data_IF_402521452581
#
_entry.id   IF_402521452581
#
_cell.length_a   1.000
_cell.length_b   1.000
_cell.length_c   1.000
_cell.angle_alpha   90.00
_cell.angle_beta   90.00
_cell.angle_gamma   90.00
#
_symmetry.space_group_name_H-M   'P 1'
#
loop_
_entity.id
_entity.type
_entity.pdbx_description
1 polymer ?
#
# COMPACT_ATOMS: atom_id res chain seq x y z
N UNK A 1 16.71 60.91 -16.18
CA UNK A 1 18.07 60.80 -16.10
C UNK A 1 18.34 59.27 -15.46
N UNK A 2 18.99 58.39 -15.73
CA UNK A 2 19.23 57.35 -15.59
C UNK A 2 19.99 57.26 -14.66
N UNK A 3 20.46 55.98 -13.79
CA UNK A 3 21.39 55.54 -13.31
C UNK A 3 21.04 54.36 -11.94
N UNK A 4 20.55 53.57 -12.06
CA UNK A 4 21.26 51.96 -11.64
C UNK A 4 22.19 51.59 -10.33
N UNK A 5 21.66 50.42 -10.16
CA UNK A 5 21.84 49.67 -9.47
C UNK A 5 22.97 49.54 -8.45
N UNK A 6 23.52 49.16 -7.19
CA UNK A 6 23.01 47.34 -6.99
C UNK A 6 23.46 47.27 -5.17
N UNK A 7 22.81 46.35 -4.95
CA UNK A 7 23.14 44.74 -4.18
C UNK A 7 24.38 45.52 -2.70
N UNK A 8 23.85 45.40 -1.37
CA UNK A 8 24.71 44.65 -0.18
C UNK A 8 23.44 43.94 0.45
N UNK A 9 24.17 42.56 0.86
CA UNK A 9 23.34 41.65 1.34
C UNK A 9 23.59 42.18 2.73
N UNK A 10 23.01 41.74 3.73
CA UNK A 10 23.28 41.37 5.35
C UNK A 10 22.40 40.34 6.04
N UNK A 11 22.46 39.37 5.72
CA UNK A 11 22.01 37.92 6.24
C UNK A 11 22.57 38.31 7.48
N UNK A 12 21.38 38.40 8.93
CA UNK A 12 21.86 38.18 10.26
C UNK A 12 21.54 36.97 10.59
N UNK A 13 22.33 36.10 10.83
CA UNK A 13 21.94 34.88 11.60
C UNK A 13 21.73 35.35 12.81
N UNK A 14 21.06 34.60 13.39
CA UNK A 14 20.50 34.69 15.06
C UNK A 14 20.37 33.01 14.85
N UNK A 15 21.40 32.25 15.70
CA UNK A 15 21.61 31.15 16.29
C UNK A 15 21.20 31.17 17.70
N UNK A 16 19.61 31.09 17.57
CA UNK A 16 18.91 30.58 18.63
C UNK A 16 19.56 29.36 18.88
N UNK A 17 20.07 28.61 19.89
CA UNK A 17 20.59 27.40 20.20
C UNK A 17 18.89 26.37 20.04
N UNK A 18 18.60 25.65 19.65
CA UNK A 18 17.69 24.47 19.83
C UNK A 18 17.83 23.92 21.04
N UNK A 19 17.34 24.79 22.18
CA UNK A 19 16.88 23.52 23.04
C UNK A 19 15.96 23.02 22.82
N UNK A 20 15.42 22.07 22.30
CA UNK A 20 14.62 20.81 21.44
C UNK A 20 14.12 20.12 23.13
N UNK A 21 13.51 21.18 23.99
CA UNK A 21 12.50 20.77 24.77
C UNK A 21 11.65 19.14 24.43
N UNK A 22 11.91 18.42 24.77
CA UNK A 22 10.98 17.29 24.41
C UNK A 22 9.26 17.90 24.86
N UNK A 23 8.68 17.78 23.71
CA UNK A 23 7.08 17.98 23.69
C UNK A 23 6.44 16.52 24.23
N UNK A 24 6.95 16.28 25.67
CA UNK A 24 6.57 14.77 26.08
C UNK A 24 6.03 15.22 27.84
N UNK A 25 4.51 15.43 27.64
CA UNK A 25 4.10 15.61 29.05
C UNK A 25 3.75 13.88 28.70
N UNK A 26 4.27 13.40 29.56
CA UNK A 26 4.51 11.89 30.32
C UNK A 26 3.78 11.66 31.46
N UNK A 27 2.04 11.83 31.16
CA UNK A 27 1.03 11.77 32.39
C UNK A 27 0.44 9.82 32.04
N UNK A 28 1.28 9.65 32.71
CA UNK A 28 0.31 7.68 32.42
C UNK A 28 0.19 7.38 31.25
N UNK A 29 0.51 6.13 30.87
CA UNK A 29 -0.14 5.35 29.83
C UNK A 29 -1.02 5.99 28.70
N UNK A 30 -0.75 7.57 28.44
CA UNK A 30 -1.85 8.38 27.80
C UNK A 30 -0.70 9.26 26.79
N UNK A 31 -0.80 9.13 25.56
CA UNK A 31 -0.09 9.88 24.24
C UNK A 31 -0.77 10.79 23.93
N UNK A 32 -0.64 12.03 23.80
CA UNK A 32 -1.09 13.15 22.84
C UNK A 32 -0.87 13.21 21.43
N UNK A 33 -1.35 13.16 20.41
CA UNK A 33 -0.84 13.34 19.07
C UNK A 33 -1.30 14.38 18.21
N UNK A 34 -0.59 14.78 17.51
CA UNK A 34 -0.72 15.95 16.48
C UNK A 34 -0.28 15.70 15.27
N UNK A 35 -0.61 16.85 14.02
CA UNK A 35 0.43 16.56 13.05
C UNK A 35 1.33 16.41 12.07
N UNK A 36 2.07 17.07 13.68
CA UNK A 36 3.89 17.36 13.29
C UNK A 36 4.65 16.45 12.57
N UNK A 37 4.18 14.99 12.77
CA UNK A 37 4.72 13.55 12.16
C UNK A 37 3.97 12.61 11.44
N UNK A 38 4.29 12.17 10.25
CA UNK A 38 3.98 11.27 10.07
C UNK A 38 3.69 10.02 11.24
N UNK A 39 4.84 9.49 10.70
CA UNK A 39 5.58 8.31 11.61
C UNK A 39 5.76 8.73 13.39
N UNK A 40 5.47 8.03 14.32
CA UNK A 40 6.03 8.50 15.45
C UNK A 40 5.81 7.07 16.38
N UNK A 41 7.10 6.44 17.47
CA UNK A 41 7.33 5.78 17.79
C UNK A 41 7.00 5.83 19.33
N UNK A 42 6.12 4.73 19.98
CA UNK A 42 5.46 4.86 21.43
C UNK A 42 6.04 3.45 21.88
N UNK A 43 6.89 3.46 22.78
CA UNK A 43 6.68 2.77 23.77
C UNK A 43 5.62 2.36 24.69
N UNK A 44 4.96 0.79 24.79
CA UNK A 44 4.23 0.11 25.96
C UNK A 44 4.57 -0.96 26.83
N UNK A 45 4.05 -1.10 27.81
CA UNK A 45 4.24 -2.27 28.67
C UNK A 45 3.66 -3.49 28.24
N UNK A 46 4.11 -4.76 28.12
CA UNK A 46 2.68 -6.09 27.93
C UNK A 46 1.38 -5.80 29.05
N UNK A 47 0.49 -6.41 29.06
CA UNK A 47 -0.79 -6.50 29.96
C UNK A 47 -0.96 -5.14 30.74
N UNK A 48 -0.66 -3.94 30.25
CA UNK A 48 -0.70 -2.45 29.82
C UNK A 48 -2.09 -1.85 29.46
N UNK A 49 -2.87 -0.90 29.61
CA UNK A 49 -3.85 0.19 29.38
C UNK A 49 -2.70 0.80 28.66
N UNK A 50 -3.44 1.43 27.52
CA UNK A 50 -2.88 2.66 26.74
C UNK A 50 -3.93 3.76 26.35
N UNK A 51 -3.28 4.77 25.88
CA UNK A 51 -5.12 5.75 25.56
C UNK A 51 -3.88 6.55 24.45
N UNK A 52 -4.43 6.90 23.20
CA UNK A 52 -4.29 7.37 22.18
C UNK A 52 -4.75 8.94 21.92
N UNK A 53 -4.37 9.76 22.04
CA UNK A 53 -5.29 11.40 22.44
C UNK A 53 -4.83 12.16 20.65
N UNK A 54 -5.76 12.09 20.00
CA UNK A 54 -5.76 13.28 18.62
C UNK A 54 -6.82 14.16 18.96
N UNK A 55 -6.03 16.19 19.10
CA UNK A 55 -6.85 17.22 19.47
C UNK A 55 -7.93 17.11 18.66
N UNK A 56 -7.99 16.57 17.02
CA UNK A 56 -9.32 16.45 16.26
C UNK A 56 -10.11 15.76 15.99
N UNK A 57 -11.46 15.39 16.51
CA UNK A 57 -12.49 14.34 16.33
C UNK A 57 -12.89 13.24 15.40
N UNK A 58 -11.73 14.05 13.95
CA UNK A 58 -11.80 13.55 12.69
C UNK A 58 -10.39 12.03 12.35
N UNK A 59 -9.96 11.74 13.18
CA UNK A 59 -9.12 10.41 13.45
C UNK A 59 -10.11 8.99 13.40
N UNK A 60 -9.62 8.54 12.79
CA UNK A 60 -9.88 6.91 12.55
C UNK A 60 -8.91 5.87 12.61
N UNK A 61 -9.05 4.87 13.41
CA UNK A 61 -7.75 3.55 14.08
C UNK A 61 -8.60 3.07 12.60
N UNK A 62 -7.52 2.26 11.88
CA UNK A 62 -7.34 1.27 10.63
C UNK A 62 -7.00 -0.02 11.53
N UNK A 63 -8.29 -0.88 12.18
CA UNK A 63 -7.77 -2.14 12.42
C UNK A 63 -6.84 -3.75 11.47
N UNK A 64 -5.85 -3.50 12.39
CA UNK A 64 -5.47 -4.60 11.51
C UNK A 64 -5.28 -5.78 11.95
N UNK A 65 -5.52 -7.27 11.47
CA UNK A 65 -5.78 -8.92 12.53
C UNK A 65 -4.60 -8.98 12.87
N UNK A 66 -3.25 -8.45 11.69
CA UNK A 66 -2.15 -8.80 12.72
C UNK A 66 -1.84 -8.73 13.81
N UNK A 67 -2.63 -7.37 14.45
CA UNK A 67 -2.07 -6.55 15.32
C UNK A 67 -3.29 -7.48 16.66
N UNK A 68 -4.21 -8.13 16.54
CA UNK A 68 -4.88 -8.68 17.38
C UNK A 68 -4.14 -9.58 18.56
N UNK A 69 -3.11 -10.24 18.18
CA UNK A 69 -2.50 -11.05 18.79
C UNK A 69 -1.47 -10.40 20.13
N UNK A 70 -1.55 -8.46 19.60
CA UNK A 70 -0.72 -8.17 20.94
C UNK A 70 -1.92 -6.86 21.31
N UNK A 71 -2.43 -6.62 20.86
CA UNK A 71 -3.52 -5.53 21.61
C UNK A 71 -4.84 -5.31 21.09
N UNK A 72 -5.59 -5.38 21.46
CA UNK A 72 -7.17 -4.78 21.84
C UNK A 72 -7.83 -3.67 21.61
N UNK A 73 -8.32 -3.38 20.63
CA UNK A 73 -9.06 -1.70 21.04
C UNK A 73 -10.09 -1.65 22.27
N UNK A 74 -10.44 -0.85 23.05
CA UNK A 74 -10.89 -1.62 24.47
C UNK A 74 -11.99 -0.09 24.69
N UNK A 75 -11.85 0.81 24.21
CA UNK A 75 -12.59 1.96 24.27
C UNK A 75 -12.15 3.17 23.07
N UNK A 76 -13.30 4.29 22.76
CA UNK A 76 -13.37 5.02 22.25
C UNK A 76 -13.91 6.25 23.03
N UNK A 77 -13.47 7.49 22.99
CA UNK A 77 -14.14 8.81 23.06
C UNK A 77 -13.82 10.12 22.21
N UNK A 78 -14.94 10.76 22.03
CA UNK A 78 -15.18 11.81 21.29
C UNK A 78 -15.07 13.50 21.68
N UNK A 79 -14.91 13.32 23.18
CA UNK A 79 -15.35 14.35 24.05
C UNK A 79 -13.90 15.26 24.14
N UNK A 80 -13.92 16.75 23.02
CA UNK A 80 -12.73 17.64 22.85
C UNK A 80 -11.61 17.02 21.95
N UNK A 81 -12.08 15.99 20.78
CA UNK A 81 -10.89 15.59 20.42
C UNK A 81 -11.00 14.40 20.36
N UNK A 82 -10.16 13.05 19.62
CA UNK A 82 -10.71 11.58 19.94
C UNK A 82 -9.76 10.85 20.76
N UNK A 83 -10.09 10.36 21.69
CA UNK A 83 -9.14 9.69 22.07
C UNK A 83 -9.45 7.58 22.22
N UNK A 84 -8.00 7.04 21.72
CA UNK A 84 -8.47 5.60 21.66
C UNK A 84 -7.77 4.78 22.57
N UNK A 85 -8.42 4.24 23.32
CA UNK A 85 -8.09 3.12 24.71
C UNK A 85 -7.96 1.65 24.13
N UNK A 86 -6.62 1.42 24.15
CA UNK A 86 -5.79 -0.45 23.96
C UNK A 86 -5.42 -0.96 24.95
N UNK A 87 -5.90 -2.28 25.05
CA UNK A 87 -4.75 -2.75 26.16
C UNK A 87 -4.30 -3.93 25.27
N UNK A 88 -2.87 -4.16 26.15
CA UNK A 88 -1.73 -5.12 25.24
C UNK A 88 -1.93 -5.96 25.76
N UNK A 89 -1.65 -7.16 25.42
CA UNK A 89 -1.24 -8.54 25.42
C UNK A 89 0.24 -9.01 26.48
N UNK A 90 0.16 -10.40 26.86
CA UNK A 90 1.18 -11.37 26.88
C UNK A 90 2.70 -10.70 25.81
N UNK A 91 1.91 -10.68 24.47
CA UNK A 91 3.10 -11.25 23.12
C UNK A 91 3.94 -9.74 23.10
N UNK A 92 5.19 -9.63 23.63
CA UNK A 92 5.94 -8.65 23.13
C UNK A 92 6.56 -8.82 21.33
N UNK A 93 6.97 -7.43 20.49
CA UNK A 93 7.17 -7.11 19.71
C UNK A 93 6.95 -5.74 18.82
N UNK A 94 7.32 -5.57 17.81
CA UNK A 94 6.82 -4.08 17.43
C UNK A 94 5.63 -4.19 16.37
N UNK A 95 4.19 -3.58 16.27
CA UNK A 95 3.47 -3.70 15.37
C UNK A 95 3.40 -1.99 15.11
N UNK A 96 2.43 -2.01 13.94
CA UNK A 96 2.21 -0.94 12.94
C UNK A 96 0.76 -0.32 13.43
N UNK A 97 0.10 0.77 14.43
CA UNK A 97 -1.20 1.29 14.12
C UNK A 97 -1.39 2.41 13.55
N UNK A 98 -2.25 2.64 12.26
CA UNK A 98 -2.11 3.27 11.54
C UNK A 98 -3.73 3.74 11.67
N UNK A 99 -3.57 5.33 11.29
CA UNK A 99 -4.83 6.05 11.88
C UNK A 99 -4.69 7.05 10.51
N UNK A 100 -5.93 7.70 9.86
CA UNK A 100 -6.45 8.33 8.94
C UNK A 100 -7.15 9.42 10.01
N UNK A 101 -6.80 10.73 9.43
CA UNK A 101 -7.27 11.70 9.91
C UNK A 101 -8.15 12.07 8.28
N UNK A 102 -9.33 12.73 8.85
CA UNK A 102 -10.11 13.12 7.37
C UNK A 102 -10.68 14.28 7.75
N UNK A 103 -9.89 15.63 7.46
CA UNK A 103 -10.84 16.56 7.75
C UNK A 103 -12.35 16.75 6.44
N UNK A 104 -12.87 16.87 6.96
CA UNK A 104 -14.67 17.12 7.21
C UNK A 104 -14.82 18.03 6.26
N UNK A 105 -14.16 19.36 5.95
CA UNK A 105 -14.33 20.84 5.17
C UNK A 105 -13.64 20.27 3.78
N UNK A 106 -12.49 20.06 3.73
CA UNK A 106 -11.61 19.57 2.57
C UNK A 106 -11.19 18.52 2.24
N UNK A 107 -11.78 17.59 2.63
CA UNK A 107 -11.83 15.57 2.67
C UNK A 107 -10.23 15.72 2.53
N UNK A 108 -9.23 16.56 3.05
CA UNK A 108 -7.57 15.87 2.71
C UNK A 108 -7.60 14.42 3.95
N UNK A 109 -6.91 13.88 3.55
CA UNK A 109 -6.86 12.77 4.35
C UNK A 109 -5.05 12.17 4.27
N UNK A 110 -4.72 12.37 5.87
CA UNK A 110 -3.60 12.27 6.64
C UNK A 110 -3.55 11.10 7.00
N UNK A 111 -2.99 9.95 6.61
CA UNK A 111 -1.88 9.05 7.45
C UNK A 111 -1.08 8.79 8.89
N UNK A 112 -1.57 8.66 9.82
CA UNK A 112 -0.14 9.05 10.82
C UNK A 112 -0.31 7.52 11.06
N UNK A 113 0.91 6.88 11.48
CA UNK A 113 1.84 5.64 11.66
C UNK A 113 1.85 5.69 13.05
N UNK A 114 1.74 4.94 14.21
CA UNK A 114 2.20 4.72 14.97
C UNK A 114 3.11 3.56 15.49
N UNK A 115 4.42 3.59 15.14
CA UNK A 115 5.07 2.25 15.37
C UNK A 115 4.70 2.25 16.94
N UNK A 116 4.21 1.01 17.43
CA UNK A 116 4.38 0.19 19.13
C UNK A 116 5.54 -1.13 19.26
N UNK A 117 6.34 -0.34 20.01
CA UNK A 117 7.18 -1.29 20.49
C UNK A 117 6.68 -1.58 21.68
N UNK A 118 5.80 -2.79 22.17
CA UNK A 118 5.40 -3.87 23.02
C UNK A 118 6.89 -4.48 23.96
N UNK A 119 7.16 -4.06 25.07
CA UNK A 119 8.03 -4.33 25.89
C UNK A 119 7.40 -5.07 27.54
N UNK A 120 8.62 -5.95 28.03
CA UNK A 120 7.86 -6.41 29.20
C UNK A 120 8.45 -5.53 30.44
N UNK A 121 7.40 -4.76 31.22
CA UNK A 121 8.33 -4.16 32.65
C UNK A 121 8.87 -4.61 33.22
N UNK A 122 10.03 -4.02 32.88
CA UNK A 122 11.48 -4.45 33.70
C UNK A 122 10.94 -4.22 35.19
N UNK A 123 11.04 -5.15 36.05
CA UNK A 123 11.23 -3.96 37.70
C UNK A 123 12.55 -4.11 37.23
N UNK A 124 12.75 -2.78 37.80
CA UNK A 124 14.61 -2.35 38.15
C UNK A 124 14.61 -2.69 39.35
N UNK A 125 15.89 -3.98 39.08
CA UNK A 125 16.95 -4.03 40.12
C UNK A 125 18.53 -3.60 39.57
N UNK A 126 18.91 -2.89 40.31
CA UNK A 126 20.39 -2.38 39.66
C UNK A 126 21.44 -2.83 41.34
N UNK A 127 22.03 -3.44 41.06
CA UNK A 127 23.06 -4.48 40.61
C UNK A 127 23.82 -5.27 41.54
N UNK A 128 24.29 -6.55 40.67
CA UNK A 128 25.41 -7.10 41.69
C UNK A 128 25.99 -7.86 40.69
N UNK A 129 27.72 -7.68 40.63
CA UNK A 129 28.81 -8.01 40.39
C UNK A 129 29.46 -9.12 39.61
N UNK A 130 30.03 -9.19 38.76
CA UNK A 130 31.12 -10.52 38.89
C UNK A 130 30.97 -11.58 37.20
N UNK A 131 32.06 -11.09 36.40
CA UNK A 131 33.19 -11.82 36.24
C UNK A 131 32.89 -13.26 36.32
N UNK A 132 33.66 -13.74 35.15
CA UNK A 132 34.85 -13.90 34.20
C UNK A 132 35.09 -15.01 33.67
N UNK A 133 35.58 -14.66 32.24
CA UNK A 133 35.93 -14.98 30.93
C UNK A 133 36.17 -16.79 30.32
N UNK A 134 35.85 -17.24 29.03
CA UNK A 134 36.78 -18.28 28.66
C UNK A 134 36.39 -18.95 27.57
N UNK A 135 36.58 -18.86 26.55
CA UNK A 135 37.48 -19.26 25.70
C UNK A 135 37.70 -19.73 24.33
N UNK A 136 38.21 -18.65 23.59
CA UNK A 136 38.78 -19.56 22.24
C UNK A 136 38.05 -20.13 20.86
N UNK A 137 38.33 -20.12 19.57
CA UNK A 137 38.69 -20.29 18.34
C UNK A 137 37.97 -21.72 17.73
N UNK A 138 37.74 -21.62 16.68
CA UNK A 138 38.14 -21.44 15.58
C UNK A 138 37.94 -21.55 14.20
N UNK A 139 38.77 -21.06 12.86
CA UNK A 139 38.19 -20.81 11.91
C UNK A 139 37.90 -22.43 10.96
N UNK A 140 36.71 -21.88 10.02
CA UNK A 140 36.91 -23.04 9.19
C UNK A 140 36.79 -22.04 7.71
N UNK A 141 38.09 -21.96 7.18
CA UNK A 141 38.27 -21.56 5.67
C UNK A 141 38.34 -22.74 4.93
N UNK A 142 37.29 -22.87 3.72
CA UNK A 142 38.00 -23.23 2.60
C UNK A 142 37.22 -23.79 1.34
N UNK A 143 37.11 -23.38 0.65
CA UNK A 143 37.00 -23.99 -0.87
C UNK A 143 36.43 -24.92 -1.50
N UNK A 144 35.34 -24.55 -2.14
CA UNK A 144 35.33 -25.33 -3.62
C UNK A 144 34.76 -24.48 -4.96
N UNK A 145 35.64 -23.60 -5.51
CA UNK A 145 35.25 -23.21 -7.13
C UNK A 145 34.38 -24.15 -7.68
N UNK A 146 34.00 -23.83 -8.65
CA UNK A 146 33.29 -24.77 -9.97
C UNK A 146 33.18 -23.59 -10.79
N UNK A 147 34.40 -22.90 -11.01
CA UNK A 147 34.38 -22.77 -12.48
C UNK A 147 34.89 -23.54 -13.19
N UNK A 148 33.28 -24.14 -14.06
CA UNK A 148 33.78 -24.68 -15.44
C UNK A 148 33.48 -23.69 -16.48
N UNK A 149 34.44 -23.81 -17.06
CA UNK A 149 35.24 -23.73 -18.29
C UNK A 149 34.20 -22.60 -19.65
N UNK A 150 35.23 -21.66 -20.11
CA UNK A 150 35.17 -20.82 -21.41
C UNK A 150 35.42 -21.87 -22.34
N UNK A 151 34.61 -21.68 -23.21
CA UNK A 151 34.75 -21.86 -25.02
C UNK A 151 33.82 -22.93 -25.10
N UNK A 152 32.39 -22.93 -25.25
CA UNK A 152 32.09 -22.77 -26.21
C UNK A 152 30.50 -21.64 -26.83
N UNK A 153 31.08 -20.50 -27.71
CA UNK A 153 29.71 -19.82 -27.77
C UNK A 153 29.57 -20.21 -29.29
N UNK A 154 28.76 -21.29 -29.03
CA UNK A 154 27.69 -22.60 -30.21
C UNK A 154 26.55 -21.11 -30.30
N UNK A 155 26.56 -21.13 -30.95
CA UNK A 155 24.95 -19.62 -31.50
C UNK A 155 23.95 -20.75 -30.95
N UNK A 156 23.03 -20.68 -29.57
CA UNK A 156 21.81 -20.87 -28.68
C UNK A 156 20.80 -20.42 -29.35
N UNK A 157 19.82 -20.36 -30.04
CA UNK A 157 18.97 -20.26 -30.78
C UNK A 157 17.85 -19.42 -29.52
N UNK A 158 17.10 -18.45 -30.16
CA UNK A 158 15.95 -17.83 -29.60
C UNK A 158 15.14 -18.78 -28.46
N UNK A 159 14.18 -19.70 -29.02
CA UNK A 159 14.03 -20.64 -29.11
C UNK A 159 14.14 -22.11 -28.21
N UNK A 160 15.50 -22.47 -28.34
CA UNK A 160 16.36 -23.17 -27.06
C UNK A 160 15.85 -22.62 -25.86
N UNK A 161 16.80 -21.18 -25.80
CA UNK A 161 16.66 -20.55 -24.70
C UNK A 161 15.19 -20.25 -23.89
N UNK A 162 14.55 -19.90 -24.95
CA UNK A 162 13.08 -19.93 -24.11
C UNK A 162 12.39 -21.10 -23.64
N UNK A 163 12.35 -22.02 -24.50
CA UNK A 163 11.85 -23.46 -23.73
C UNK A 163 12.76 -23.90 -22.75
N UNK A 164 13.92 -23.63 -22.37
CA UNK A 164 15.02 -23.91 -21.28
C UNK A 164 14.04 -22.89 -19.94
N UNK A 165 13.85 -21.83 -20.27
CA UNK A 165 13.53 -20.67 -19.16
C UNK A 165 11.66 -21.05 -18.31
N UNK A 166 11.12 -21.43 -19.65
CA UNK A 166 9.46 -21.89 -19.50
C UNK A 166 10.10 -23.69 -18.59
N UNK A 167 10.59 -24.63 -18.77
CA UNK A 167 10.88 -25.43 -17.76
C UNK A 167 11.56 -25.25 -16.37
N UNK A 168 12.22 -23.92 -16.59
CA UNK A 168 12.36 -23.16 -14.94
C UNK A 168 10.98 -22.77 -14.15
N UNK A 169 10.54 -21.81 -15.65
CA UNK A 169 9.24 -21.25 -14.71
C UNK A 169 8.07 -22.44 -14.23
N UNK A 170 7.73 -23.33 -15.22
CA UNK A 170 6.95 -24.94 -14.45
C UNK A 170 7.58 -25.06 -12.98
N UNK A 171 9.06 -25.19 -12.87
CA UNK A 171 9.00 -25.77 -11.45
C UNK A 171 9.47 -24.57 -10.23
N UNK A 172 8.70 -23.28 -11.01
CA UNK A 172 8.68 -22.31 -9.96
C UNK A 172 10.15 -21.72 -9.61
N UNK A 173 10.93 -21.89 -10.58
CA UNK A 173 12.58 -21.14 -10.73
C UNK A 173 12.45 -19.68 -11.51
N UNK A 174 11.72 -18.85 -10.71
CA UNK A 174 11.31 -17.76 -12.03
C UNK A 174 12.80 -16.50 -12.15
N UNK A 175 14.08 -16.89 -10.82
CA UNK A 175 14.77 -16.39 -10.73
C UNK A 175 15.99 -17.01 -11.36
N UNK A 176 16.03 -18.09 -11.69
CA UNK A 176 16.50 -18.87 -12.50
C UNK A 176 16.43 -18.51 -14.07
N UNK A 177 15.29 -19.13 -14.52
CA UNK A 177 14.77 -18.30 -15.91
C UNK A 177 15.18 -17.32 -16.02
N UNK A 178 15.24 -16.03 -15.13
CA UNK A 178 15.51 -14.29 -15.21
C UNK A 178 16.72 -14.54 -15.87
N UNK A 179 17.65 -14.94 -14.55
CA UNK A 179 18.95 -15.24 -14.69
C UNK A 179 19.65 -15.85 -16.09
N UNK A 180 18.65 -16.57 -16.66
CA UNK A 180 18.94 -17.25 -17.99
C UNK A 180 18.52 -16.24 -18.98
N UNK A 181 17.65 -15.79 -19.16
CA UNK A 181 17.27 -15.27 -19.90
C UNK A 181 18.03 -13.63 -20.23
N UNK A 182 18.60 -13.08 -19.15
CA UNK A 182 19.29 -11.73 -19.35
C UNK A 182 20.81 -12.35 -19.88
N UNK A 183 21.15 -13.10 -19.93
CA UNK A 183 22.29 -13.69 -20.28
C UNK A 183 22.20 -13.73 -22.05
N UNK A 184 21.29 -13.16 -22.61
CA UNK A 184 21.34 -13.42 -23.60
C UNK A 184 19.93 -11.95 -24.09
N UNK A 185 20.66 -11.24 -25.33
CA UNK A 185 19.44 -10.17 -25.76
C UNK A 185 18.88 -10.39 -26.82
N UNK A 186 18.47 -11.53 -27.48
CA UNK A 186 17.10 -11.43 -28.56
C UNK A 186 16.40 -9.93 -28.78
N UNK A 187 16.13 -9.79 -30.32
CA UNK A 187 14.87 -9.28 -30.45
C UNK A 187 13.92 -10.23 -30.96
N UNK A 188 13.49 -10.60 -30.47
CA UNK A 188 12.58 -11.68 -31.00
C UNK A 188 11.42 -11.77 -29.72
N UNK A 189 9.96 -11.28 -30.44
CA UNK A 189 9.10 -11.26 -29.79
C UNK A 189 8.98 -11.91 -28.77
N UNK A 190 8.47 -13.19 -29.00
CA UNK A 190 8.24 -14.48 -28.26
C UNK A 190 9.14 -14.09 -26.85
N UNK A 191 10.61 -14.08 -27.05
CA UNK A 191 11.29 -13.85 -26.42
C UNK A 191 11.16 -12.78 -25.41
N UNK A 192 10.62 -12.03 -25.54
CA UNK A 192 10.46 -10.49 -25.20
C UNK A 192 9.11 -10.51 -24.41
N UNK A 193 8.07 -11.23 -24.74
CA UNK A 193 6.54 -11.76 -23.78
C UNK A 193 7.49 -12.60 -23.00
N UNK A 194 8.14 -13.97 -23.20
CA UNK A 194 8.69 -14.92 -22.54
C UNK A 194 8.98 -13.50 -20.63
N UNK A 195 9.87 -13.16 -21.24
CA UNK A 195 10.97 -12.25 -20.58
C UNK A 195 9.66 -11.26 -19.42
N UNK A 196 8.43 -10.54 -20.19
CA UNK A 196 7.83 -10.06 -19.02
C UNK A 196 7.04 -10.57 -18.24
N UNK A 197 6.39 -11.91 -18.60
CA UNK A 197 5.72 -13.24 -17.88
C UNK A 197 6.35 -13.58 -17.00
N UNK A 198 7.78 -13.73 -17.07
CA UNK A 198 8.02 -14.03 -16.23
C UNK A 198 8.67 -13.21 -14.82
N UNK A 199 9.53 -12.00 -15.63
CA UNK A 199 8.66 -11.18 -14.21
C UNK A 199 8.01 -10.42 -14.07
N UNK A 200 6.87 -10.81 -14.65
CA UNK A 200 5.42 -10.62 -13.54
C UNK A 200 5.00 -11.78 -12.38
N UNK A 201 5.73 -12.90 -12.86
CA UNK A 201 5.65 -14.31 -11.83
C UNK A 201 6.33 -14.12 -11.02
N UNK A 202 7.44 -13.36 -11.10
CA UNK A 202 8.86 -13.09 -9.87
C UNK A 202 8.59 -11.94 -9.10
N UNK A 203 7.34 -10.94 -9.04
CA UNK A 203 7.32 -9.98 -8.52
C UNK A 203 7.91 -8.78 -9.02
N UNK A 204 8.58 -8.87 -9.87
CA UNK A 204 9.07 -7.57 -10.64
C UNK A 204 8.48 -6.99 -11.43
N UNK A 205 7.75 -6.04 -10.67
CA UNK A 205 6.65 -5.26 -12.21
C UNK A 205 7.05 -4.26 -13.04
N UNK A 206 7.80 -3.72 -12.39
CA UNK A 206 9.06 -2.56 -13.55
C UNK A 206 9.62 -3.02 -14.66
N UNK A 207 10.45 -4.49 -14.47
CA UNK A 207 11.13 -4.83 -15.55
C UNK A 207 10.35 -5.79 -16.60
N UNK A 208 8.94 -6.19 -15.55
CA UNK A 208 8.16 -6.61 -17.06
C UNK A 208 6.81 -5.89 -17.61
N UNK A 209 6.75 -4.40 -17.25
CA UNK A 209 6.27 -3.39 -17.55
C UNK A 209 6.82 -3.03 -18.97
N UNK A 210 8.44 -2.72 -18.33
CA UNK A 210 9.38 -2.17 -19.53
C UNK A 210 9.58 -3.21 -20.72
N UNK A 211 9.47 -4.87 -20.98
CA UNK A 211 9.78 -5.41 -21.17
C UNK A 211 7.91 -5.66 -22.83
N UNK A 212 6.84 -5.44 -21.57
CA UNK A 212 5.30 -5.49 -22.61
C UNK A 212 5.57 -3.51 -23.50
N UNK A 213 6.05 -2.65 -22.67
CA UNK A 213 6.38 -1.27 -23.41
C UNK A 213 7.05 -1.58 -24.60
N UNK A 214 8.03 -2.52 -24.98
CA UNK A 214 8.99 -3.02 -26.03
C UNK A 214 8.06 -3.59 -27.05
N UNK A 215 6.70 -3.89 -26.83
CA UNK A 215 6.08 -5.15 -27.61
C UNK A 215 4.44 -3.93 -28.14
N UNK A 216 4.46 -2.62 -27.29
CA UNK A 216 3.36 -1.95 -27.46
C UNK A 216 2.85 -1.43 -28.71
N UNK A 217 3.64 -1.12 -29.55
CA UNK A 217 3.35 -0.75 -31.09
C UNK A 217 2.70 -1.97 -31.93
N UNK A 218 3.46 -3.36 -31.58
CA UNK A 218 2.75 -4.12 -32.46
C UNK A 218 1.94 -5.37 -32.01
N UNK A 219 1.72 -5.46 -30.64
CA UNK A 219 1.02 -6.05 -30.15
C UNK A 219 0.03 -6.18 -29.24
N UNK A 220 -0.27 -4.38 -29.32
CA UNK A 220 -1.31 -3.63 -28.64
C UNK A 220 -2.40 -4.80 -28.12
N UNK A 221 -3.32 -4.94 -28.57
CA UNK A 221 -4.52 -5.93 -28.59
C UNK A 221 -4.19 -7.20 -27.57
N UNK A 222 -3.64 -7.55 -27.76
CA UNK A 222 -2.89 -9.04 -27.17
C UNK A 222 -2.39 -8.68 -25.49
N UNK A 223 -1.75 -7.49 -25.69
CA UNK A 223 -1.13 -6.85 -24.06
C UNK A 223 -1.90 -6.13 -23.40
N UNK A 224 -2.85 -5.34 -23.93
CA UNK A 224 -3.73 -4.02 -23.03
C UNK A 224 -3.93 -4.58 -21.61
N UNK A 225 -4.19 -5.57 -21.53
CA UNK A 225 -4.96 -6.38 -19.99
C UNK A 225 -3.97 -6.45 -19.04
N UNK A 226 -2.65 -6.92 -19.91
CA UNK A 226 -1.15 -6.93 -19.00
C UNK A 226 -0.80 -5.59 -18.73
N UNK A 227 -0.51 -4.40 -19.76
CA UNK A 227 -0.77 -3.32 -19.11
C UNK A 227 -1.50 -2.40 -18.18
N UNK A 228 -2.55 -2.96 -18.47
CA UNK A 228 -3.41 -2.56 -17.36
C UNK A 228 -3.47 -2.78 -15.79
N UNK A 229 -3.22 -4.37 -15.47
CA UNK A 229 -2.44 -4.83 -15.03
C UNK A 229 -1.22 -4.25 -14.07
N UNK A 230 -0.22 -4.21 -14.61
CA UNK A 230 0.89 -3.52 -14.25
C UNK A 230 1.01 -2.11 -13.88
N UNK A 231 0.19 -1.72 -14.75
CA UNK A 231 -0.50 -0.05 -14.71
C UNK A 231 -0.67 0.39 -13.07
N UNK A 232 -1.87 -1.09 -12.61
CA UNK A 232 -2.42 -1.31 -11.45
C UNK A 232 -1.18 -0.94 -10.24
N UNK A 233 -0.83 -2.20 -10.44
CA UNK A 233 0.37 -3.08 -9.79
C UNK A 233 1.23 -1.86 -9.52
N UNK A 234 2.05 -1.04 -10.18
CA UNK A 234 2.97 -0.28 -10.56
C UNK A 234 2.43 1.62 -9.99
N UNK A 235 1.58 1.43 -9.92
CA UNK A 235 0.54 2.55 -9.82
C UNK A 235 0.65 3.43 -10.61
N UNK A 236 0.61 3.36 -12.19
CA UNK A 236 0.73 4.88 -13.06
C UNK A 236 -0.58 4.71 -13.71
N UNK A 237 -0.95 6.16 -13.02
CA UNK A 237 -2.44 6.28 -13.80
C UNK A 237 -2.53 6.11 -14.76
N UNK A 238 -1.57 7.40 -15.65
CA UNK A 238 -1.96 7.33 -17.26
C UNK A 238 -2.30 6.22 -18.29
N UNK A 239 -0.93 5.06 -17.28
CA UNK A 239 -1.20 3.82 -18.18
C UNK A 239 -2.78 3.08 -18.35
N UNK A 240 -2.91 2.84 -16.94
CA UNK A 240 -4.50 2.75 -16.36
C UNK A 240 -5.64 3.16 -17.31
N UNK A 241 -5.16 4.85 -17.14
CA UNK A 241 -6.91 5.31 -17.92
C UNK A 241 -6.19 5.44 -19.82
N UNK A 242 -5.25 5.81 -20.18
CA UNK A 242 -5.13 5.32 -21.50
C UNK A 242 -5.59 4.08 -21.69
N UNK A 243 -5.19 2.84 -21.33
CA UNK A 243 -5.62 1.44 -21.69
C UNK A 243 -7.18 1.01 -21.64
N UNK A 244 -7.78 1.75 -20.43
CA UNK A 244 -9.24 1.67 -20.03
C UNK A 244 -9.91 2.47 -21.13
N UNK A 245 -9.64 3.85 -21.03
CA UNK A 245 -10.49 4.44 -22.67
C UNK A 245 -9.97 3.74 -23.71
N UNK A 246 -9.24 2.71 -24.11
CA UNK A 246 -9.00 1.90 -25.55
C UNK A 246 -10.01 0.73 -25.12
N UNK A 247 -10.77 0.32 -24.37
CA UNK A 247 -11.30 -0.62 -24.09
C UNK A 247 -12.51 -0.18 -24.18
N UNK A 248 -12.83 0.81 -23.77
CA UNK A 248 -14.35 1.99 -24.24
C UNK A 248 -14.44 1.61 -25.71
N UNK A 249 -13.59 2.61 -25.82
CA UNK A 249 -13.63 3.17 -27.06
C UNK A 249 -13.71 1.81 -28.50
N UNK A 250 -12.94 1.01 -28.05
CA UNK A 250 -13.34 -0.13 -28.99
C UNK A 250 -14.14 -1.17 -28.99
N UNK A 251 -14.99 -1.22 -27.69
CA UNK A 251 -15.76 -2.03 -27.26
C UNK A 251 -15.35 -3.41 -26.89
N UNK A 252 -13.94 -3.43 -26.64
CA UNK A 252 -13.39 -4.44 -26.15
C UNK A 252 -14.05 -5.52 -24.65
N UNK A 253 -14.31 -6.50 -25.08
CA UNK A 253 -14.80 -7.50 -23.73
C UNK A 253 -13.71 -8.13 -23.11
N UNK A 254 -13.53 -7.84 -21.43
CA UNK A 254 -13.26 -7.94 -20.57
C UNK A 254 -14.08 -8.85 -19.92
N UNK A 255 -13.49 -9.71 -18.58
CA UNK A 255 -13.81 -10.09 -17.25
C UNK A 255 -14.16 -9.67 -16.69
N UNK A 256 -14.93 -9.56 -15.41
CA UNK A 256 -15.95 -8.62 -14.16
C UNK A 256 -14.46 -8.52 -13.60
N UNK A 257 -13.62 -9.36 -13.42
CA UNK A 257 -12.33 -9.09 -12.19
C UNK A 257 -11.79 -8.40 -13.10
N UNK A 258 -11.19 -7.58 -14.24
CA UNK A 258 -10.55 -6.78 -14.95
C UNK A 258 -10.98 -5.37 -14.53
N UNK A 259 -12.65 -5.62 -14.84
CA UNK A 259 -13.45 -4.69 -14.70
C UNK A 259 -13.25 -3.75 -12.99
N UNK A 260 -13.44 -4.54 -12.02
CA UNK A 260 -13.78 -4.16 -11.33
C UNK A 260 -12.31 -3.59 -10.36
N UNK A 261 -11.38 -4.40 -11.02
CA UNK A 261 -9.02 -3.98 -10.97
C UNK A 261 -9.54 -2.38 -11.52
N UNK A 262 -9.40 -2.43 -12.38
CA UNK A 262 -10.20 -1.00 -13.46
C UNK A 262 -10.90 -0.25 -12.29
N UNK A 263 -12.42 -0.54 -12.44
CA UNK A 263 -13.27 0.43 -11.00
C UNK A 263 -12.55 0.88 -9.19
N UNK A 264 -12.11 -0.03 -8.71
CA UNK A 264 -11.29 0.34 -7.52
C UNK A 264 -10.09 1.07 -8.03
N UNK A 265 -9.44 0.44 -8.98
CA UNK A 265 -7.89 1.60 -9.12
C UNK A 265 -8.21 3.54 -9.19
N UNK A 266 -9.95 3.22 -10.22
CA UNK A 266 -10.04 4.49 -10.67
C UNK A 266 -10.59 5.66 -9.30
N UNK A 267 -11.41 4.97 -8.75
CA UNK A 267 -12.21 5.60 -7.93
C UNK A 267 -10.84 5.66 -6.50
N UNK A 268 -9.97 4.31 -5.89
CA UNK A 268 -8.89 5.16 -5.03
C UNK A 268 -8.06 6.41 -5.47
N UNK A 269 -7.76 6.55 -7.02
CA UNK A 269 -7.04 7.37 -7.74
C UNK A 269 -8.05 8.81 -7.67
N UNK A 270 -9.41 8.86 -7.47
CA UNK A 270 -9.53 9.80 -7.34
C UNK A 270 -10.47 10.58 -9.46
N UNK A 271 -9.90 9.47 -9.82
CA UNK A 271 -10.97 9.58 -11.14
C UNK A 271 -12.32 9.42 -11.09
N UNK A 272 -12.97 10.16 -10.61
CA UNK A 272 -14.62 9.95 -10.32
C UNK A 272 -15.23 10.23 -11.65
N UNK A 273 -14.97 11.17 -12.42
CA UNK A 273 -15.91 11.22 -13.42
C UNK A 273 -15.53 9.78 -14.56
N UNK A 274 -14.33 9.68 -14.94
CA UNK A 274 -14.35 8.31 -15.54
C UNK A 274 -14.68 7.25 -14.97
N UNK A 275 -14.16 6.82 -13.39
CA UNK A 275 -15.04 5.97 -12.59
C UNK A 275 -16.66 5.93 -12.83
N UNK A 276 -17.47 6.76 -12.53
CA UNK A 276 -18.55 6.78 -12.44
C UNK A 276 -19.43 6.43 -14.01
N UNK A 277 -18.91 6.81 -15.03
CA UNK A 277 -19.10 6.66 -16.66
C UNK A 277 -18.60 4.83 -16.61
N UNK A 278 -17.65 4.69 -16.94
CA UNK A 278 -17.43 3.20 -16.49
C UNK A 278 -18.19 2.33 -15.60
N UNK A 279 -18.21 2.64 -14.63
CA UNK A 279 -19.38 1.80 -13.69
C UNK A 279 -20.90 1.99 -14.37
N UNK A 280 -21.09 3.25 -15.01
CA UNK A 280 -23.02 2.77 -15.88
C UNK A 280 -22.54 1.96 -16.87
N UNK A 281 -21.74 1.89 -17.55
CA UNK A 281 -21.69 1.24 -18.90
C UNK A 281 -21.12 -0.15 -18.70
N UNK A 282 -20.84 -0.84 -17.44
CA UNK A 282 -19.99 -2.32 -17.41
C UNK A 282 -21.38 -2.59 -16.24
N UNK A 283 -21.69 -2.19 -15.13
CA UNK A 283 -22.49 -2.44 -13.80
C UNK A 283 -23.32 -3.32 -14.55
N UNK A 284 -24.49 -2.94 -15.27
CA UNK A 284 -25.63 -3.42 -15.56
C UNK A 284 -25.42 -5.02 -16.45
N UNK A 285 -24.27 -5.05 -16.80
CA UNK A 285 -23.60 -6.39 -17.03
C UNK A 285 -22.85 -7.20 -16.34
N UNK A 286 -23.23 -7.28 -15.06
CA UNK A 286 -23.05 -7.34 -13.61
C UNK A 286 -23.46 -7.91 -12.74
N UNK A 287 -24.97 -7.01 -12.67
CA UNK A 287 -25.63 -7.36 -11.92
C UNK A 287 -26.36 -8.24 -10.96
N UNK A 288 -25.66 -9.55 -11.45
CA UNK A 288 -25.85 -11.07 -10.78
C UNK A 288 -24.83 -11.47 -10.72
N UNK A 289 -23.96 -10.35 -9.95
CA UNK A 289 -22.26 -11.01 -10.15
C UNK A 289 -21.97 -11.20 -8.18
N UNK A 290 -20.74 -12.33 -8.18
CA UNK A 290 -20.71 -12.48 -6.72
C UNK A 290 -19.88 -11.59 -6.43
N UNK A 291 -19.40 -10.17 -6.96
CA UNK A 291 -18.62 -9.05 -6.15
C UNK A 291 -19.94 -7.92 -6.46
N UNK A 292 -20.81 -8.38 -6.01
CA UNK A 292 -22.14 -7.10 -6.03
C UNK A 292 -21.52 -6.55 -4.40
N UNK A 293 -21.01 -6.75 -3.61
CA UNK A 293 -20.32 -6.18 -1.99
C UNK A 293 -19.56 -5.11 -2.45
N UNK A 294 -18.23 -5.97 -3.03
CA UNK A 294 -17.14 -4.82 -3.61
C UNK A 294 -17.90 -4.09 -4.11
N UNK A 295 -18.64 -4.29 -5.38
CA UNK A 295 -19.19 -2.60 -6.11
C UNK A 295 -19.53 -1.81 -5.32
N UNK A 296 -20.67 -2.21 -4.72
CA UNK A 296 -21.68 -1.44 -3.76
C UNK A 296 -20.55 -0.79 -2.52
N UNK A 297 -19.53 -1.36 -1.93
CA UNK A 297 -18.23 -0.10 -1.15
C UNK A 297 -18.01 0.65 -1.95
N UNK A 298 -17.63 0.21 -3.63
CA UNK A 298 -16.48 0.93 -4.13
C UNK A 298 -17.57 2.16 -4.79
N UNK A 299 -19.00 2.37 -4.74
CA UNK A 299 -20.02 3.40 -4.95
C UNK A 299 -20.28 3.78 -4.19
N UNK A 300 -20.34 3.67 -2.89
CA UNK A 300 -20.26 4.02 -1.58
C UNK A 300 -19.13 5.03 -1.56
N UNK A 301 -17.65 4.97 -1.20
CA UNK A 301 -16.42 5.19 -1.47
C UNK A 301 -16.76 6.37 -2.57
N UNK A 302 -17.29 6.24 -4.14
CA UNK A 302 -17.19 6.75 -4.73
C UNK A 302 -18.32 8.15 -4.41
N UNK A 303 -19.88 7.96 -3.84
CA UNK A 303 -20.12 9.00 -3.66
C UNK A 303 -19.96 9.77 -2.31
N UNK A 304 -18.95 9.37 -1.76
CA UNK A 304 -18.57 10.19 -0.03
C UNK A 304 -17.77 11.00 -0.44
N UNK A 305 -16.61 10.62 -1.89
CA UNK A 305 -15.49 11.55 -2.07
C UNK A 305 -15.90 12.91 -2.34
N UNK A 306 -15.17 13.95 -2.39
CA UNK A 306 -14.87 15.23 -2.54
C UNK A 306 -14.69 15.45 -4.38
N UNK A 307 -15.94 14.69 -5.02
CA UNK A 307 -15.64 15.25 -6.34
C UNK A 307 -17.12 15.97 -6.77
N UNK A 308 -17.39 16.59 -7.51
CA UNK A 308 -18.55 17.14 -8.31
C UNK A 308 -19.96 16.10 -8.08
N UNK A 309 -19.62 14.99 -7.80
CA UNK A 309 -20.91 13.59 -7.80
C UNK A 309 -20.55 13.23 -5.87
N UNK A 310 -19.75 14.33 -5.51
CA UNK A 310 -20.52 13.87 -4.17
C UNK A 310 -21.89 13.89 -4.06
N UNK A 311 -22.32 12.94 -2.96
CA UNK A 311 -23.90 12.54 -2.95
C UNK A 311 -23.96 11.32 -1.13
N UNK A 312 -23.83 12.00 -0.38
CA UNK A 312 -23.70 11.54 1.08
C UNK A 312 -25.00 10.21 1.00
N UNK A 313 -26.34 10.66 0.79
CA UNK A 313 -26.88 9.87 0.25
C UNK A 313 -27.09 8.86 -0.18
N UNK A 314 -26.56 9.45 -1.72
CA UNK A 314 -25.88 7.69 -2.26
C UNK A 314 -24.94 6.83 -1.44
N UNK A 315 -24.20 7.17 -1.00
CA UNK A 315 -22.53 7.07 0.21
C UNK A 315 -23.77 5.67 0.69
N UNK A 316 -24.71 6.04 1.61
CA UNK A 316 -25.24 5.87 3.11
C UNK A 316 -25.84 4.99 2.88
N UNK A 317 -26.87 5.01 1.19
CA UNK A 317 -27.55 3.77 0.21
C UNK A 317 -26.36 2.48 0.67
N UNK A 318 -25.80 3.00 -0.66
CA UNK A 318 -24.33 1.76 -0.93
C UNK A 318 -23.86 0.99 0.12
N UNK A 319 -23.26 1.36 1.07
CA UNK A 319 -23.10 1.29 2.49
C UNK A 319 -23.96 0.28 2.80
N UNK A 320 -25.00 0.43 3.45
CA UNK A 320 -26.24 -0.18 4.12
C UNK A 320 -26.36 -1.04 2.79
N UNK A 321 -26.50 -1.28 1.65
CA UNK A 321 -26.76 -2.31 0.64
C UNK A 321 -25.12 -3.58 1.04
N UNK A 322 -24.57 -3.24 1.12
CA UNK A 322 -23.91 -3.97 2.00
C UNK A 322 -23.67 -4.54 2.89
N UNK A 323 -24.25 -4.05 4.04
CA UNK A 323 -24.82 -4.17 5.79
C UNK A 323 -25.19 -5.18 5.42
N UNK A 324 -26.42 -4.94 4.68
CA UNK A 324 -27.80 -5.75 4.58
C UNK A 324 -27.98 -6.96 4.04
N UNK A 325 -26.72 -6.87 3.17
CA UNK A 325 -26.90 -8.11 2.33
C UNK A 325 -26.04 -9.09 1.70
N UNK A 326 -24.81 -8.55 2.95
CA UNK A 326 -23.13 -9.49 2.92
C UNK A 326 -22.73 -9.39 3.95
N UNK A 327 -23.08 -9.88 5.13
CA UNK A 327 -22.33 -10.22 6.44
C UNK A 327 -21.43 -10.62 6.55
N UNK A 328 -20.55 -11.61 5.76
CA UNK A 328 -19.63 -12.44 5.95
C UNK A 328 -18.61 -11.47 4.65
N UNK A 329 -18.89 -10.53 3.94
CA UNK A 329 -18.09 -9.92 2.79
C UNK A 329 -17.22 -8.99 3.66
N UNK A 330 -15.79 -9.24 3.27
CA UNK A 330 -14.63 -8.47 3.00
C UNK A 330 -15.16 -6.68 3.56
N UNK A 331 -15.60 -6.42 2.66
CA UNK A 331 -16.32 -5.17 2.97
C UNK A 331 -16.84 -4.75 3.77
N UNK A 332 -17.44 -5.54 4.22
CA UNK A 332 -19.19 -5.75 5.48
C UNK A 332 -18.49 -4.23 6.90
N UNK A 333 -17.11 -4.89 7.31
CA UNK A 333 -16.65 -3.90 8.35
C UNK A 333 -16.28 -2.42 8.02
N UNK A 334 -16.14 -2.36 6.87
CA UNK A 334 -15.50 -1.23 5.94
C UNK A 334 -16.54 -0.39 5.92
N UNK A 335 -17.76 -0.75 5.33
CA UNK A 335 -19.26 -0.33 5.23
C UNK A 335 -19.80 0.24 6.03
N UNK A 336 -20.23 -1.08 6.96
CA UNK A 336 -20.48 -0.62 8.00
C UNK A 336 -19.89 0.79 9.07
N UNK A 337 -18.32 0.84 9.14
CA UNK A 337 -18.04 2.18 9.70
C UNK A 337 -18.46 3.63 8.89
N UNK A 338 -18.21 3.62 7.73
CA UNK A 338 -18.48 4.15 6.88
C UNK A 338 -19.73 5.33 6.92
N UNK A 339 -21.02 3.99 7.12
CA UNK A 339 -22.22 3.81 7.21
C UNK A 339 -22.41 4.59 8.51
N UNK A 340 -22.05 4.21 9.63
CA UNK A 340 -22.32 4.83 10.96
C UNK A 340 -21.93 6.02 10.91
N UNK A 341 -20.97 6.64 10.19
CA UNK A 341 -20.00 7.85 10.40
C UNK A 341 -21.00 8.49 9.65
N UNK A 342 -20.91 8.47 8.76
CA UNK A 342 -22.11 9.48 7.76
C UNK A 342 -23.34 9.50 8.55
N UNK A 343 -24.10 8.76 8.94
CA UNK A 343 -25.51 8.34 9.78
C UNK A 343 -25.74 9.50 10.86
N UNK A 344 -24.37 9.93 11.05
CA UNK A 344 -24.39 11.09 12.87
C UNK A 344 -24.48 12.38 12.14
N UNK A 345 -24.38 12.94 10.51
CA UNK A 345 -24.79 13.98 10.03
C UNK A 345 -25.88 14.35 9.10
N UNK A 346 -26.47 13.07 8.75
CA UNK A 346 -27.56 13.06 7.83
C UNK A 346 -28.89 12.00 8.59
#
# INVERSE_FOLDING_TARGET
MIRKYLIYISLLFIVFEVCSKPAFINQGDSYELDFSSREVDINVNTNSKFRLSFKEESWIYIKSIENESFIKLIGESYDNGVVFTFQTFKKEGQIKLVFSYQNVKDSSEFNKIIVLKITKKLEVAIPHSGSAVSGKNNNIESVNNLELGRDSINGMTSKEIIVRALNLSYINDYKGAINLLNKYNFNDDKYIFLKAEIHYKNGDYLKSYENYLKLKSKYFQSIVFDLIKLGIELNIKEEVLENARYLVEKNVDFSESIYLEIFEFLVTRGEHEFALNFSSLYFPKYINSSFSDKYSYLLGKLYESESKYKDFLKALHYYKLVIDNYPFSYYYERAKIRYLFLKRFF
#
